data_IF_587794246858
#
_entry.id   IF_587794246858
#
_cell.length_a   1.000
_cell.length_b   1.000
_cell.length_c   1.000
_cell.angle_alpha   90.00
_cell.angle_beta   90.00
_cell.angle_gamma   90.00
#
_symmetry.space_group_name_H-M   'P 1'
#
loop_
_entity.id
_entity.type
_entity.pdbx_description
1 polymer ?
#
# COMPACT_ATOMS: atom_id res chain seq x y z
N UNK A 1 25.06 3.57 -54.42
CA UNK A 1 24.07 4.17 -54.27
C UNK A 1 23.14 3.21 -53.57
N UNK A 2 23.03 1.48 -53.87
CA UNK A 2 22.20 0.64 -53.26
C UNK A 2 22.08 0.15 -52.23
N UNK A 3 22.96 0.41 -51.11
CA UNK A 3 23.65 -0.02 -49.61
C UNK A 3 22.69 1.01 -48.87
N UNK A 4 22.03 2.44 -49.37
CA UNK A 4 21.19 3.86 -48.25
C UNK A 4 19.46 2.97 -48.48
N UNK A 5 19.28 2.37 -49.83
CA UNK A 5 18.29 1.67 -49.52
C UNK A 5 17.73 0.90 -49.07
N UNK A 6 18.71 -0.31 -48.86
CA UNK A 6 18.24 -1.69 -48.25
C UNK A 6 18.88 -1.38 -46.64
N UNK A 7 19.58 -0.08 -46.19
CA UNK A 7 19.55 0.16 -44.79
C UNK A 7 18.36 0.78 -44.28
N UNK A 8 17.64 2.00 -45.52
CA UNK A 8 16.32 2.64 -44.95
C UNK A 8 14.94 1.44 -44.84
N UNK A 9 15.10 0.71 -45.47
CA UNK A 9 14.18 -0.53 -45.45
C UNK A 9 14.03 -1.78 -44.84
N UNK A 10 15.70 -2.00 -43.89
CA UNK A 10 15.69 -2.86 -42.65
C UNK A 10 15.17 -1.89 -41.73
N UNK A 11 15.56 -0.37 -41.69
CA UNK A 11 14.80 0.10 -40.19
C UNK A 11 13.02 0.23 -40.18
N UNK A 12 13.21 0.51 -41.15
CA UNK A 12 11.24 0.39 -41.95
C UNK A 12 10.83 -0.91 -41.16
N UNK A 13 11.27 -1.85 -41.64
CA UNK A 13 11.05 -3.31 -41.15
C UNK A 13 10.84 -3.87 -39.70
N UNK A 14 12.21 -3.50 -39.17
CA UNK A 14 12.08 -3.18 -37.43
C UNK A 14 11.12 -2.36 -36.92
N UNK A 15 11.04 -1.13 -37.55
CA UNK A 15 10.15 0.12 -36.76
C UNK A 15 8.73 -0.80 -36.79
N UNK A 16 8.18 -1.08 -37.85
CA UNK A 16 7.12 -1.82 -38.52
C UNK A 16 6.58 -3.45 -37.39
N UNK A 17 8.01 -3.96 -37.00
CA UNK A 17 7.90 -4.98 -36.26
C UNK A 17 8.10 -4.89 -34.92
N UNK A 18 8.72 -3.77 -34.26
CA UNK A 18 8.23 -2.92 -32.62
C UNK A 18 6.83 -2.35 -32.67
N UNK A 19 5.75 -1.52 -33.63
CA UNK A 19 4.71 -1.65 -33.60
C UNK A 19 3.89 -2.84 -32.98
N UNK A 20 4.26 -3.59 -33.88
CA UNK A 20 3.29 -4.70 -34.23
C UNK A 20 3.09 -5.42 -32.56
N UNK A 21 4.64 -5.40 -32.37
CA UNK A 21 4.57 -6.29 -30.51
C UNK A 21 4.12 -5.44 -29.64
N UNK A 22 3.82 -3.67 -29.75
CA UNK A 22 3.21 -2.96 -28.91
C UNK A 22 1.76 -3.31 -28.95
N UNK A 23 1.61 -3.41 -30.25
CA UNK A 23 -0.08 -3.23 -30.48
C UNK A 23 -0.42 -4.49 -30.08
N UNK A 24 0.03 -5.95 -30.21
CA UNK A 24 -0.05 -7.01 -29.82
C UNK A 24 -0.19 -7.21 -28.41
N UNK A 25 0.54 -6.53 -27.32
CA UNK A 25 0.84 -6.80 -25.95
C UNK A 25 -0.25 -6.44 -25.55
N UNK A 26 -1.64 -6.28 -25.64
CA UNK A 26 -2.93 -5.85 -24.81
C UNK A 26 -4.02 -7.11 -25.49
N UNK A 27 -3.86 -8.10 -26.14
CA UNK A 27 -4.85 -8.70 -27.03
C UNK A 27 -4.93 -10.16 -26.26
N UNK A 28 -3.98 -10.31 -25.03
CA UNK A 28 -3.54 -11.41 -24.31
C UNK A 28 -4.71 -11.87 -22.94
N UNK A 29 -4.85 -10.25 -22.26
CA UNK A 29 -5.41 -10.79 -21.33
C UNK A 29 -6.99 -11.06 -21.03
N UNK A 30 -6.80 -12.36 -20.69
CA UNK A 30 -8.61 -13.07 -20.45
C UNK A 30 -8.89 -11.99 -19.67
N UNK A 31 -10.47 -11.87 -19.92
CA UNK A 31 -11.37 -10.56 -19.33
C UNK A 31 -11.40 -11.44 -17.90
N UNK A 32 -11.53 -10.88 -16.95
CA UNK A 32 -11.02 -11.18 -15.52
C UNK A 32 -12.31 -10.63 -15.00
N UNK A 33 -12.59 -11.24 -13.62
CA UNK A 33 -13.90 -11.32 -12.72
C UNK A 33 -14.40 -9.39 -12.97
N UNK A 34 -13.09 -8.77 -12.50
CA UNK A 34 -13.86 -7.23 -12.25
C UNK A 34 -14.23 -6.52 -14.14
N UNK A 35 -13.82 -6.33 -15.06
CA UNK A 35 -14.43 -6.62 -16.33
C UNK A 35 -16.21 -6.69 -16.13
N UNK A 36 -16.14 -8.29 -15.85
CA UNK A 36 -17.79 -8.55 -16.47
C UNK A 36 -18.78 -7.74 -14.72
N UNK A 37 -17.96 -7.70 -14.23
CA UNK A 37 -19.18 -7.15 -13.43
C UNK A 37 -19.51 -5.43 -13.52
N UNK A 38 -18.19 -4.92 -13.95
CA UNK A 38 -17.90 -3.52 -14.35
C UNK A 38 -18.85 -2.95 -15.86
N UNK A 39 -18.46 -4.24 -16.65
CA UNK A 39 -19.56 -4.46 -17.88
C UNK A 39 -21.42 -4.29 -17.30
N UNK A 40 -21.62 -5.57 -16.02
CA UNK A 40 -22.94 -5.79 -15.93
C UNK A 40 -23.26 -4.24 -14.97
N UNK A 41 -22.49 -3.51 -14.61
CA UNK A 41 -22.57 -2.03 -13.96
C UNK A 41 -22.63 -0.96 -14.86
N UNK A 42 -22.19 -0.80 -16.22
CA UNK A 42 -21.79 0.18 -17.00
C UNK A 42 -22.84 -0.56 -17.61
N UNK A 43 -23.85 -1.66 -18.68
CA UNK A 43 -24.62 -1.88 -18.93
C UNK A 43 -26.58 -1.09 -18.63
N UNK A 44 -26.41 -0.80 -17.34
CA UNK A 44 -27.81 -0.45 -16.73
C UNK A 44 -27.45 1.31 -16.96
N UNK A 45 -28.31 1.72 -17.48
CA UNK A 45 -28.55 3.51 -17.42
C UNK A 45 -30.10 3.54 -17.19
N UNK A 46 -30.52 4.79 -16.92
CA UNK A 46 -31.83 5.33 -16.87
C UNK A 46 -32.54 5.13 -17.73
N UNK A 47 -32.28 5.36 -18.89
CA UNK A 47 -33.25 4.85 -19.96
C UNK A 47 -33.01 3.65 -20.41
N UNK A 48 -32.44 2.48 -20.02
CA UNK A 48 -32.36 0.98 -20.77
C UNK A 48 -33.24 0.24 -18.86
N UNK A 49 -32.96 0.96 -18.13
CA UNK A 49 -33.00 0.17 -16.52
C UNK A 49 -35.07 -0.47 -16.87
N UNK A 50 -35.71 0.34 -17.37
CA UNK A 50 -37.18 -0.71 -17.46
C UNK A 50 -37.41 -1.83 -18.72
N UNK A 51 -36.40 -2.16 -19.41
CA UNK A 51 -36.48 -2.62 -20.47
C UNK A 51 -35.42 -4.14 -20.17
N UNK A 52 -34.84 -4.12 -19.38
CA UNK A 52 -33.89 -5.01 -19.11
C UNK A 52 -34.57 -5.81 -18.31
N UNK A 53 -34.29 -7.28 -18.26
CA UNK A 53 -34.53 -8.14 -16.92
C UNK A 53 -34.35 -8.03 -15.53
N UNK A 54 -35.39 -8.31 -14.70
CA UNK A 54 -34.98 -8.04 -13.38
C UNK A 54 -33.25 -8.93 -12.99
N UNK A 55 -32.99 -9.94 -13.43
CA UNK A 55 -31.46 -10.77 -13.02
C UNK A 55 -30.72 -9.48 -13.29
N UNK A 56 -30.57 -8.74 -14.20
CA UNK A 56 -29.42 -8.05 -14.95
C UNK A 56 -29.20 -6.40 -14.52
N UNK A 57 -30.37 -6.38 -13.59
CA UNK A 57 -30.40 -5.29 -12.98
C UNK A 57 -29.59 -5.48 -11.08
N UNK A 58 -29.35 -6.58 -10.85
CA UNK A 58 -28.96 -7.01 -9.59
C UNK A 58 -27.55 -7.34 -9.97
N UNK A 59 -26.20 -7.27 -8.92
CA UNK A 59 -25.00 -7.86 -8.99
C UNK A 59 -25.00 -8.98 -8.34
N UNK A 60 -24.11 -10.42 -8.47
CA UNK A 60 -24.12 -11.38 -7.68
C UNK A 60 -24.28 -10.85 -6.42
N UNK A 61 -24.41 -12.45 -5.72
CA UNK A 61 -24.32 -12.10 -4.44
C UNK A 61 -22.75 -12.18 -3.49
N UNK A 62 -21.84 -13.12 -4.44
CA UNK A 62 -20.49 -13.05 -4.53
C UNK A 62 -19.97 -11.61 -4.57
N UNK A 63 -20.35 -10.54 -5.20
CA UNK A 63 -19.33 -9.24 -5.92
C UNK A 63 -19.04 -8.48 -4.22
N UNK A 64 -19.86 -8.61 -3.15
CA UNK A 64 -19.45 -8.27 -1.99
C UNK A 64 -19.05 -9.42 -0.86
N UNK A 65 -17.40 -8.92 -0.67
CA UNK A 65 -17.00 -10.02 0.02
C UNK A 65 -17.29 -10.48 1.42
N UNK A 66 -18.06 -9.27 2.12
CA UNK A 66 -19.11 -9.23 3.33
C UNK A 66 -19.86 -8.99 3.39
N UNK A 67 -21.02 -9.70 3.67
CA UNK A 67 -22.27 -9.47 3.52
C UNK A 67 -22.91 -8.78 5.15
N UNK A 68 -23.27 -7.27 5.49
CA UNK A 68 -23.00 -7.32 6.93
C UNK A 68 -24.33 -7.93 7.12
N UNK A 69 -24.08 -9.47 8.58
CA UNK A 69 -24.87 -9.48 9.09
C UNK A 69 -25.35 -8.78 10.10
N UNK A 70 -26.89 -8.42 10.11
CA UNK A 70 -27.54 -7.91 11.34
C UNK A 70 -27.54 -8.82 12.91
N UNK A 71 -27.22 -10.02 13.13
CA UNK A 71 -27.14 -11.00 14.04
C UNK A 71 -25.54 -11.04 14.81
N UNK A 72 -24.70 -10.60 13.63
CA UNK A 72 -23.03 -10.57 14.17
C UNK A 72 -22.66 -9.05 14.79
N UNK A 73 -24.11 -7.59 14.22
CA UNK A 73 -23.75 -6.36 15.53
C UNK A 73 -23.50 -6.24 16.57
N UNK A 74 -24.00 -7.54 17.60
CA UNK A 74 -23.75 -7.84 18.97
C UNK A 74 -22.84 -8.61 19.27
N UNK A 75 -22.33 -9.07 18.64
CA UNK A 75 -21.51 -10.29 18.72
C UNK A 75 -19.98 -9.94 18.75
N UNK A 76 -19.83 -9.13 17.24
CA UNK A 76 -18.28 -8.56 17.09
C UNK A 76 -18.99 -7.13 17.62
N UNK A 77 -17.79 -6.27 18.58
CA UNK A 77 -18.21 -4.61 18.57
C UNK A 77 -17.88 -4.48 16.81
N UNK A 78 -18.63 -4.18 16.60
CA UNK A 78 -18.93 -3.45 15.11
C UNK A 78 -18.44 -1.92 15.78
N UNK A 79 -17.44 -1.97 15.83
CA UNK A 79 -16.87 -0.46 15.72
C UNK A 79 -17.31 0.92 14.64
N UNK A 80 -17.97 1.73 14.73
CA UNK A 80 -18.53 2.08 13.75
C UNK A 80 -17.70 3.20 12.38
N UNK A 81 -16.46 2.89 13.14
CA UNK A 81 -15.27 3.34 11.93
C UNK A 81 -14.73 1.70 11.61
N UNK A 82 -15.12 1.02 11.21
CA UNK A 82 -14.18 -0.46 10.66
C UNK A 82 -12.93 -0.32 9.38
N UNK A 83 -13.45 0.78 8.20
CA UNK A 83 -12.57 0.85 7.78
C UNK A 83 -11.09 2.02 8.00
N UNK A 84 -10.92 2.67 9.05
CA UNK A 84 -9.98 2.68 9.21
C UNK A 84 -9.51 2.44 10.20
N UNK A 85 -10.11 1.07 11.09
CA UNK A 85 -9.29 0.36 12.00
C UNK A 85 -8.76 -1.06 11.11
N UNK A 86 -9.39 -1.05 9.89
CA UNK A 86 -8.63 -1.68 9.05
C UNK A 86 -7.86 -1.30 8.23
N UNK A 87 -7.81 0.09 7.95
CA UNK A 87 -6.67 0.95 7.20
C UNK A 87 -5.48 0.70 8.31
N UNK A 88 -5.72 1.10 9.56
CA UNK A 88 -4.55 0.94 10.61
C UNK A 88 -3.81 -0.73 10.59
N UNK A 89 -4.70 -1.59 10.45
CA UNK A 89 -4.44 -2.96 10.47
C UNK A 89 -3.52 -3.22 8.86
N UNK A 90 -4.03 -2.67 8.31
CA UNK A 90 -3.63 -2.60 6.74
C UNK A 90 -1.50 -2.15 6.42
N UNK A 91 -1.94 -0.86 7.25
CA UNK A 91 -0.77 0.21 7.26
C UNK A 91 0.32 -0.59 8.29
N UNK A 92 -0.29 -1.58 9.46
CA UNK A 92 0.83 -2.68 10.36
C UNK A 92 1.32 -3.60 9.43
N UNK A 93 0.31 -4.23 8.94
CA UNK A 93 0.78 -5.42 7.86
C UNK A 93 1.66 -4.92 7.03
N UNK A 94 1.65 -4.17 6.03
CA UNK A 94 2.49 -3.98 4.81
C UNK A 94 3.82 -3.19 5.06
N UNK A 95 3.63 -2.45 6.72
CA UNK A 95 5.11 -2.14 7.46
C UNK A 95 5.86 -3.11 7.66
N UNK A 96 5.45 -4.17 8.46
CA UNK A 96 5.64 -5.17 8.62
C UNK A 96 6.64 -6.49 7.80
N UNK A 97 5.75 -6.43 6.88
CA UNK A 97 6.10 -7.09 5.34
C UNK A 97 7.62 -5.80 4.96
N UNK A 98 7.21 -4.91 4.35
CA UNK A 98 8.56 -3.92 4.17
C UNK A 98 9.99 -3.93 5.09
N UNK A 99 9.36 -4.17 6.29
CA UNK A 99 10.93 -4.77 7.26
C UNK A 99 11.26 -5.64 6.84
N UNK A 100 10.63 -6.93 6.54
CA UNK A 100 10.96 -8.25 6.37
C UNK A 100 11.93 -8.39 5.45
N UNK A 101 11.03 -7.45 4.15
CA UNK A 101 11.97 -7.39 2.97
C UNK A 101 13.18 -6.77 3.18
N UNK A 102 13.14 -5.64 4.01
CA UNK A 102 14.78 -4.59 4.06
C UNK A 102 15.50 -5.55 4.90
N UNK A 103 15.33 -6.12 5.60
CA UNK A 103 16.19 -7.05 6.43
C UNK A 103 16.54 -8.36 5.60
N UNK A 104 15.83 -8.99 5.01
CA UNK A 104 16.13 -10.19 4.28
C UNK A 104 17.24 -9.92 3.18
N UNK A 105 16.79 -9.01 2.05
CA UNK A 105 17.53 -8.67 0.91
C UNK A 105 19.31 -7.96 1.49
N UNK A 106 18.68 -7.97 2.44
CA UNK A 106 20.19 -7.01 3.11
C UNK A 106 21.08 -8.62 3.89
N UNK A 107 20.55 -9.76 3.94
CA UNK A 107 21.01 -10.81 4.57
C UNK A 107 21.78 -11.81 3.19
N UNK A 108 21.20 -11.58 1.91
CA UNK A 108 21.34 -12.24 0.92
C UNK A 108 22.53 -11.37 0.04
N UNK A 109 22.45 -9.79 0.28
CA UNK A 109 23.38 -9.40 0.42
C UNK A 109 24.56 -8.27 0.84
N UNK A 110 25.79 -9.38 1.56
CA UNK A 110 26.49 -8.82 2.75
C UNK A 110 27.06 -7.72 2.62
N UNK A 111 27.12 -6.36 3.13
CA UNK A 111 28.20 -5.42 2.94
C UNK A 111 29.41 -5.46 1.96
N UNK A 112 29.78 -5.01 1.46
CA UNK A 112 31.25 -5.09 0.36
C UNK A 112 31.76 -3.67 1.31
N UNK A 113 31.10 -3.25 2.43
CA UNK A 113 31.96 -2.47 3.21
C UNK A 113 30.98 -1.94 4.39
N UNK A 114 31.27 -2.66 5.64
CA UNK A 114 30.83 -2.28 6.82
C UNK A 114 30.35 -0.64 7.17
N UNK A 115 30.48 -0.17 6.02
CA UNK A 115 30.34 1.67 6.05
C UNK A 115 28.88 2.16 5.85
N UNK A 116 28.26 1.18 5.43
CA UNK A 116 26.29 1.69 4.49
C UNK A 116 25.69 0.71 5.58
N UNK A 117 25.44 1.08 6.84
CA UNK A 117 24.53 0.28 7.09
C UNK A 117 23.18 1.04 6.49
N UNK A 118 21.87 0.26 6.24
CA UNK A 118 20.98 0.99 6.01
C UNK A 118 20.79 2.15 7.00
N UNK A 119 20.27 3.40 6.38
CA UNK A 119 20.64 4.48 7.00
C UNK A 119 19.23 4.55 8.32
N UNK A 120 19.91 4.63 9.76
CA UNK A 120 18.89 4.60 10.12
C UNK A 120 17.12 5.46 10.33
N UNK A 121 17.81 6.56 9.87
CA UNK A 121 17.27 7.78 8.95
C UNK A 121 15.66 6.71 8.21
N UNK A 122 16.30 5.87 7.85
CA UNK A 122 14.70 4.93 7.15
C UNK A 122 13.68 4.18 7.79
N UNK A 123 14.33 3.80 9.11
CA UNK A 123 13.67 3.50 10.45
C UNK A 123 13.44 4.98 11.05
N UNK A 124 13.31 6.09 11.14
CA UNK A 124 12.74 7.24 11.51
C UNK A 124 12.02 7.48 10.48
N UNK A 125 12.12 7.75 9.19
CA UNK A 125 11.05 8.14 8.06
C UNK A 125 9.83 7.30 8.10
N UNK A 126 9.96 5.89 8.47
CA UNK A 126 8.86 4.91 8.71
C UNK A 126 8.02 5.39 9.64
N UNK A 127 8.22 6.22 10.87
CA UNK A 127 7.84 6.27 11.98
C UNK A 127 7.20 7.39 12.02
N UNK A 128 7.87 8.08 11.01
CA UNK A 128 7.26 9.52 10.46
C UNK A 128 6.15 9.54 9.55
N UNK A 129 6.47 8.53 8.90
CA UNK A 129 5.14 8.28 7.59
C UNK A 129 3.70 7.56 8.21
N UNK A 130 3.88 6.93 9.18
CA UNK A 130 3.02 6.17 9.72
C UNK A 130 2.49 7.47 10.59
N UNK A 131 2.71 7.79 11.37
CA UNK A 131 2.50 8.87 11.86
C UNK A 131 1.32 10.50 11.12
N UNK A 132 1.91 10.76 9.96
CA UNK A 132 1.89 11.65 8.95
C UNK A 132 0.69 10.72 8.14
N UNK A 133 0.66 9.94 7.76
CA UNK A 133 -0.59 9.10 6.96
C UNK A 133 -1.38 8.87 7.57
N UNK A 134 -2.31 9.03 8.62
CA UNK A 134 -3.53 8.59 9.32
C UNK A 134 -3.63 9.35 11.01
N UNK A 135 -4.54 10.22 10.48
CA UNK A 135 -5.02 11.39 11.65
C UNK A 135 -5.31 10.89 12.76
N UNK A 136 -5.53 9.37 13.12
CA UNK A 136 -6.05 8.77 14.35
C UNK A 136 -4.79 8.15 15.05
N UNK A 137 -3.83 8.27 14.40
CA UNK A 137 -2.10 7.58 14.94
C UNK A 137 -1.82 8.88 15.83
N UNK A 138 -1.43 8.63 17.52
CA UNK A 138 -1.24 9.43 17.92
C UNK A 138 0.71 9.52 17.82
N UNK A 139 1.36 7.57 17.80
CA UNK A 139 2.40 8.16 18.21
C UNK A 139 3.01 6.18 17.20
N UNK A 140 3.57 6.88 16.54
CA UNK A 140 4.82 5.23 16.13
C UNK A 140 6.07 4.91 16.72
N UNK A 141 6.28 3.81 16.98
CA UNK A 141 7.57 2.95 16.98
C UNK A 141 7.90 2.18 16.59
N UNK A 142 9.02 1.52 16.71
CA UNK A 142 9.38 0.40 16.25
C UNK A 142 10.24 -0.14 17.39
N UNK A 143 9.72 -1.41 18.01
CA UNK A 143 10.19 -2.11 19.34
C UNK A 143 11.09 -3.35 18.67
N UNK A 144 12.36 -3.82 19.53
CA UNK A 144 12.74 -5.13 19.39
C UNK A 144 12.61 -5.82 20.77
N UNK A 145 12.34 -7.17 20.79
CA UNK A 145 11.58 -7.71 21.60
C UNK A 145 13.60 -7.98 22.50
N UNK A 146 13.39 -7.69 23.41
CA UNK A 146 14.85 -7.28 24.56
C UNK A 146 15.46 -8.27 24.94
N UNK A 147 15.32 -9.81 24.54
CA UNK A 147 15.94 -11.46 24.39
C UNK A 147 16.23 -11.89 22.60
N UNK A 148 16.78 -11.01 21.93
CA UNK A 148 16.53 -11.12 20.41
C UNK A 148 17.32 -10.45 19.85
N UNK A 149 18.23 -11.17 18.54
CA UNK A 149 18.55 -10.02 17.61
C UNK A 149 18.12 -10.33 16.67
N UNK A 150 17.41 -8.87 16.10
CA UNK A 150 16.48 -8.81 15.02
C UNK A 150 17.28 -9.03 13.32
N UNK A 151 18.51 -8.52 13.90
CA UNK A 151 19.25 -8.01 12.73
C UNK A 151 20.58 -8.02 12.18
N UNK A 152 21.26 -9.11 11.61
CA UNK A 152 22.29 -9.11 11.20
C UNK A 152 23.29 -8.36 10.49
N UNK A 153 22.04 -6.86 9.86
CA UNK A 153 22.47 -5.96 9.32
C UNK A 153 23.36 -4.74 10.55
N UNK A 154 22.82 -4.74 11.87
CA UNK A 154 23.81 -3.78 12.53
C UNK A 154 24.54 -4.83 13.05
N UNK A 155 26.25 -4.48 13.01
CA UNK A 155 27.34 -4.70 12.72
C UNK A 155 27.91 -3.93 14.39
N UNK A 156 27.13 -2.71 14.52
CA UNK A 156 28.25 -1.80 15.50
C UNK A 156 27.19 -1.41 16.63
N UNK A 157 27.57 -0.61 17.70
CA UNK A 157 26.57 0.21 18.88
C UNK A 157 25.09 -0.22 18.69
N UNK A 158 24.66 0.01 17.09
CA UNK A 158 23.53 0.01 17.56
C UNK A 158 22.60 -1.35 17.85
N UNK A 159 22.91 -2.27 17.64
CA UNK A 159 22.75 -3.16 17.66
C UNK A 159 22.23 -3.41 19.31
N UNK A 160 23.25 -2.99 20.23
CA UNK A 160 22.51 -3.03 21.64
C UNK A 160 21.97 -2.23 22.30
N UNK A 161 21.47 -0.85 21.61
CA UNK A 161 20.99 0.08 21.90
C UNK A 161 19.83 0.62 20.83
N UNK A 162 19.48 -0.28 20.25
CA UNK A 162 18.12 -0.80 19.55
C UNK A 162 17.02 -0.61 20.27
N UNK A 163 16.91 -1.66 21.34
CA UNK A 163 16.16 -1.72 22.21
C UNK A 163 15.31 -0.76 23.13
N UNK A 164 16.42 0.12 23.63
CA UNK A 164 16.28 0.85 24.29
C UNK A 164 16.13 2.59 23.81
N UNK A 165 16.86 2.95 22.53
CA UNK A 165 16.93 3.94 21.39
C UNK A 165 16.07 3.71 19.90
N UNK A 166 15.13 2.75 20.14
CA UNK A 166 14.38 2.46 18.82
C UNK A 166 13.31 4.49 18.63
N UNK A 167 13.56 3.91 16.93
CA UNK A 167 12.87 5.44 16.61
C UNK A 167 11.66 5.92 16.69
N UNK A 168 11.06 6.41 18.04
CA UNK A 168 9.38 6.96 18.24
C UNK A 168 9.22 8.29 17.53
N UNK A 169 8.30 8.37 17.46
CA UNK A 169 7.12 9.55 16.48
C UNK A 169 6.85 9.86 17.26
N UNK A 170 5.75 10.97 17.70
CA UNK A 170 5.04 11.26 18.31
C UNK A 170 4.02 13.04 17.18
N UNK A 171 2.89 12.78 17.66
CA UNK A 171 2.71 14.00 17.04
C UNK A 171 2.60 15.22 18.36
N UNK A 172 3.20 16.26 17.84
CA UNK A 172 3.28 17.79 18.46
C UNK A 172 1.93 18.49 18.20
N UNK A 173 0.72 18.23 17.15
CA UNK A 173 -0.30 18.75 17.12
C UNK A 173 -1.19 18.80 18.22
N UNK A 174 -2.87 19.45 17.95
CA UNK A 174 -3.98 19.29 18.24
C UNK A 174 -3.82 17.75 19.10
N UNK A 175 -3.82 17.18 18.63
CA UNK A 175 -4.11 15.87 19.28
C UNK A 175 -4.06 15.45 20.54
N UNK A 176 -2.85 16.20 21.34
CA UNK A 176 -3.03 15.98 22.37
C UNK A 176 -3.52 17.49 23.70
N UNK A 177 -4.66 18.05 22.59
CA UNK A 177 -5.09 19.32 23.60
C UNK A 177 -6.18 18.80 24.32
N UNK A 178 -6.63 19.43 25.33
CA UNK A 178 -7.45 19.09 26.33
C UNK A 178 -8.82 19.54 26.01
N UNK A 179 -8.88 20.35 24.85
CA UNK A 179 -10.27 20.70 24.61
C UNK A 179 -10.70 20.32 23.20
N UNK A 180 -9.87 19.07 22.60
CA UNK A 180 -10.00 18.40 21.54
C UNK A 180 -10.55 17.14 21.84
N UNK A 181 -11.95 16.91 21.75
CA UNK A 181 -12.41 15.92 22.40
C UNK A 181 -12.44 14.40 21.99
N UNK A 182 -12.32 14.96 20.23
CA UNK A 182 -12.36 13.83 19.37
C UNK A 182 -10.56 13.06 18.92
N UNK A 183 -9.71 13.84 19.81
CA UNK A 183 -8.11 13.45 19.81
C UNK A 183 -7.76 12.94 18.43
N UNK A 184 -8.51 13.85 17.09
CA UNK A 184 -7.95 13.65 15.74
C UNK A 184 -7.02 14.78 15.48
N UNK A 185 -5.78 14.74 14.63
CA UNK A 185 -4.66 15.39 14.10
C UNK A 185 -6.09 15.95 13.21
N UNK A 186 -5.78 17.25 13.10
CA UNK A 186 -6.07 18.57 12.42
C UNK A 186 -5.23 18.70 11.15
N UNK A 187 -4.18 18.11 11.09
CA UNK A 187 -2.77 18.05 10.38
C UNK A 187 -2.04 19.81 10.03
N UNK A 188 -2.84 21.13 11.17
CA UNK A 188 -2.78 22.11 11.35
C UNK A 188 -1.37 22.59 11.90
N UNK A 189 -0.60 22.17 11.35
CA UNK A 189 0.87 22.55 12.48
C UNK A 189 1.54 23.70 12.40
N UNK A 190 0.56 24.44 11.81
CA UNK A 190 0.90 26.14 11.70
C UNK A 190 -0.04 26.86 12.49
N UNK A 191 0.48 27.87 13.28
CA UNK A 191 0.10 28.96 14.14
C UNK A 191 1.18 30.07 14.31
N UNK A 192 0.54 31.31 13.85
CA UNK A 192 1.64 32.32 13.70
C UNK A 192 1.59 33.47 15.13
#
# INVERSE_FOLDING_TARGET
MAKVNVFWQSVALFVLAVIVRVLAQYEWHPRDAFDDMFNRYSNVNGDNCGLLHLGDLFLPEDAVSHHPDIKEVNINPVFPNRTMLLHLHNMALSRAFFWSYILQSRFIRPAINDTYDPGMMYYFLSTVADVAANPLINASAIYFAPNSSFSSSYRGFFNKTFPRFAPRTFRLDDFNDPIHLAKISTLNTFDF
#
